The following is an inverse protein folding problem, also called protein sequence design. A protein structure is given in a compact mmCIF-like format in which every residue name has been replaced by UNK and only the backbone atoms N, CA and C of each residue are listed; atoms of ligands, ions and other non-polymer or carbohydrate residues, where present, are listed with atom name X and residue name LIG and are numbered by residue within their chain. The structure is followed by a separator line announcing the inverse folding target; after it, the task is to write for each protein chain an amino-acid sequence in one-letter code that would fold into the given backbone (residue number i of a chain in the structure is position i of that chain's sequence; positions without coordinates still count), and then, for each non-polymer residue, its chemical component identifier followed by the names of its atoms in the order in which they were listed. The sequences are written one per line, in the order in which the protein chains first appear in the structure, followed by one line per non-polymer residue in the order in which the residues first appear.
data_IF_908269463914
#
_entry.id   IF_908269463914
#
_cell.length_a   1.000
_cell.length_b   1.000
_cell.length_c   1.000
_cell.angle_alpha   90.00
_cell.angle_beta   90.00
_cell.angle_gamma   90.00
#
_symmetry.space_group_name_H-M   'P 1'
#
loop_
_entity.id
_entity.type
_entity.pdbx_description
1 polymer ?
#
# COMPACT_ATOMS: atom_id res chain seq x y z
N UNK A 1 15.99 0.95 -11.52
CA UNK A 1 16.80 2.13 -10.16
C UNK A 1 17.28 0.51 -8.84
N UNK A 2 16.06 0.33 -8.49
CA UNK A 2 15.61 -0.07 -7.28
C UNK A 2 16.53 -1.99 -7.02
N UNK A 3 16.66 -2.32 -8.35
CA UNK A 3 17.50 -3.31 -8.30
C UNK A 3 19.22 -3.36 -8.10
N UNK A 4 19.36 -2.39 -8.28
CA UNK A 4 21.20 -1.74 -7.95
C UNK A 4 21.03 -1.60 -6.42
N UNK A 5 20.10 -1.93 -5.66
CA UNK A 5 20.13 -0.95 -4.68
C UNK A 5 20.66 -2.05 -3.42
N UNK A 6 21.48 -2.14 -2.18
CA UNK A 6 22.15 -2.68 -1.53
C UNK A 6 21.75 -2.99 -0.16
N UNK A 7 21.83 -4.10 0.69
CA UNK A 7 21.52 -3.76 2.34
C UNK A 7 22.87 -3.43 2.96
N UNK A 8 22.75 -3.20 3.90
CA UNK A 8 23.93 -2.85 4.73
C UNK A 8 25.00 -3.87 4.91
N UNK A 9 24.66 -5.24 4.29
CA UNK A 9 25.11 -6.57 4.39
C UNK A 9 25.88 -6.90 2.79
N UNK A 10 25.68 -5.66 1.90
CA UNK A 10 26.21 -5.75 0.71
C UNK A 10 24.97 -6.63 -0.23
N UNK A 11 23.99 -7.04 0.61
CA UNK A 11 23.07 -8.25 -0.51
C UNK A 11 22.05 -7.39 -1.32
N UNK A 12 21.59 -7.81 -2.46
CA UNK A 12 19.82 -7.37 -3.12
C UNK A 12 19.29 -7.06 -2.25
N UNK A 13 18.35 -6.05 -1.98
CA UNK A 13 17.28 -6.02 -1.81
C UNK A 13 15.95 -7.17 -2.20
N UNK A 14 15.27 -8.30 -1.61
CA UNK A 14 14.08 -8.76 -2.20
C UNK A 14 12.76 -7.76 -2.72
N UNK A 15 12.80 -7.58 -4.54
CA UNK A 15 11.88 -6.70 -4.78
C UNK A 15 10.63 -7.88 -5.04
N UNK A 16 9.49 -7.29 -4.86
CA UNK A 16 8.29 -7.68 -4.73
C UNK A 16 7.78 -6.69 -5.47
N UNK A 17 7.37 -7.27 -6.90
CA UNK A 17 6.43 -6.36 -7.70
C UNK A 17 4.70 -5.94 -7.33
N UNK A 18 3.85 -4.47 -7.35
CA UNK A 18 2.98 -4.85 -7.45
C UNK A 18 2.09 -4.35 -8.45
N UNK A 19 1.20 -4.94 -8.70
CA UNK A 19 0.56 -4.24 -10.23
C UNK A 19 0.33 -2.79 -9.89
N UNK A 20 0.04 -2.06 -11.37
CA UNK A 20 -0.92 -0.92 -11.05
C UNK A 20 -2.03 -1.12 -11.50
N UNK A 21 -2.79 -0.62 -10.82
CA UNK A 21 -4.21 -0.37 -10.67
C UNK A 21 -5.03 0.36 -12.24
N UNK A 22 -6.21 0.00 -12.31
CA UNK A 22 -6.22 0.72 -14.53
C UNK A 22 -6.69 2.21 -13.30
N UNK A 23 -6.81 3.24 -14.51
CA UNK A 23 -6.60 4.39 -14.62
C UNK A 23 -7.77 5.11 -14.51
N UNK A 24 -8.08 5.79 -13.20
CA UNK A 24 -9.23 6.13 -12.41
C UNK A 24 -9.64 7.84 -12.59
N UNK A 25 -10.62 8.30 -13.10
CA UNK A 25 -10.77 9.48 -13.39
C UNK A 25 -11.84 10.42 -12.31
N UNK A 26 -11.86 11.72 -11.75
CA UNK A 26 -12.82 12.39 -11.29
C UNK A 26 -13.81 12.71 -12.49
N UNK A 27 -14.82 13.43 -11.66
CA UNK A 27 -15.86 14.11 -13.12
C UNK A 27 -15.25 15.03 -13.92
N UNK A 28 -13.96 15.63 -13.22
CA UNK A 28 -13.85 16.48 -13.68
C UNK A 28 -12.59 16.05 -15.08
N UNK A 29 -12.30 15.34 -15.48
CA UNK A 29 -11.33 13.98 -16.21
C UNK A 29 -10.02 14.19 -15.88
N UNK A 30 -9.51 14.45 -14.49
CA UNK A 30 -8.61 14.49 -13.83
C UNK A 30 -8.21 12.93 -13.27
N UNK A 31 -6.39 12.32 -13.34
CA UNK A 31 -6.27 11.27 -12.75
C UNK A 31 -6.32 11.10 -11.74
N UNK A 32 -6.59 10.42 -10.72
CA UNK A 32 -6.72 9.57 -9.65
C UNK A 32 -5.51 8.87 -9.33
N UNK A 33 -4.79 9.07 -7.94
CA UNK A 33 -3.72 8.47 -8.06
C UNK A 33 -4.03 7.27 -7.43
N UNK A 34 -4.34 6.21 -7.90
CA UNK A 34 -4.76 5.06 -7.30
C UNK A 34 -3.22 4.32 -6.84
N UNK A 35 -2.90 3.22 -6.08
CA UNK A 35 -1.74 2.57 -5.54
C UNK A 35 -1.97 1.90 -4.64
N UNK A 36 -1.47 0.45 -5.31
CA UNK A 36 -1.38 -0.41 -4.04
C UNK A 36 -0.15 -0.53 -3.08
N UNK A 37 0.48 0.24 -3.42
CA UNK A 37 2.17 0.84 -2.67
C UNK A 37 1.70 1.52 -1.61
N UNK A 38 0.35 2.07 -1.17
CA UNK A 38 0.16 2.74 -0.29
C UNK A 38 -0.92 2.54 0.79
N UNK A 39 -0.22 0.93 1.57
CA UNK A 39 -0.49 0.16 2.51
C UNK A 39 0.05 0.87 4.02
N UNK A 40 -0.64 0.22 4.95
CA UNK A 40 -0.45 0.81 6.23
C UNK A 40 -0.26 -0.71 7.12
N UNK A 41 1.24 -0.43 7.66
CA UNK A 41 1.31 -1.51 8.75
C UNK A 41 1.27 -0.92 10.03
N UNK A 42 0.25 -2.00 10.55
CA UNK A 42 -0.47 -1.84 11.99
C UNK A 42 0.49 -2.93 12.94
N UNK A 43 0.16 -3.07 13.90
CA UNK A 43 0.97 -4.35 14.71
C UNK A 43 0.50 -5.57 14.29
N UNK A 44 -0.49 -6.18 14.11
CA UNK A 44 -1.07 -7.56 13.95
C UNK A 44 -1.62 -7.32 12.66
N UNK A 45 -1.70 -6.11 11.61
CA UNK A 45 -2.36 -6.62 10.61
C UNK A 45 -1.39 -5.30 9.14
N UNK A 46 -1.84 -5.41 8.06
CA UNK A 46 -1.85 -4.36 7.12
C UNK A 46 -2.85 -3.76 6.42
N UNK A 47 -3.07 -2.38 6.28
CA UNK A 47 -4.14 -2.25 5.51
C UNK A 47 -3.59 -1.85 4.53
N UNK A 48 -4.47 -2.52 3.23
CA UNK A 48 -4.29 -2.41 2.04
C UNK A 48 -5.55 -1.78 0.94
N UNK A 49 -4.92 -0.69 0.24
CA UNK A 49 -6.25 0.16 -0.19
C UNK A 49 -6.41 -1.31 -1.25
N UNK A 50 -8.00 -0.77 -1.69
CA UNK A 50 -8.82 -1.54 -2.89
C UNK A 50 -9.60 -0.51 -3.63
N UNK A 51 -9.94 -0.77 -5.11
CA UNK A 51 -10.08 0.12 -5.97
C UNK A 51 -11.49 -0.50 -6.72
N UNK A 52 -11.61 -1.79 -6.21
CA UNK A 52 -12.85 -2.56 -7.39
C UNK A 52 -11.74 -2.94 -8.53
N UNK A 53 -11.03 -3.20 -8.55
CA UNK A 53 -10.17 -3.78 -9.47
C UNK A 53 -9.01 -4.92 -9.54
N UNK A 54 -9.17 -5.60 -11.17
CA UNK A 54 -8.79 -7.19 -10.79
C UNK A 54 -7.51 -7.36 -10.07
N UNK A 55 -7.03 -6.22 -10.44
CA UNK A 55 -5.38 -6.14 -9.60
C UNK A 55 -5.32 -6.11 -8.19
N UNK A 56 -6.74 -5.74 -7.78
CA UNK A 56 -6.81 -6.20 -6.08
C UNK A 56 -6.35 -7.28 -5.09
N UNK A 57 -6.79 -8.44 -5.83
CA UNK A 57 -6.48 -9.60 -5.36
C UNK A 57 -4.68 -10.07 -5.46
N UNK A 58 -4.29 -9.55 -6.39
CA UNK A 58 -2.78 -9.50 -6.84
C UNK A 58 -1.78 -9.01 -6.08
N UNK A 59 -1.98 -7.56 -5.45
CA UNK A 59 -1.70 -7.13 -4.48
C UNK A 59 -1.73 -7.46 -3.38
N UNK A 60 -3.32 -7.87 -2.44
CA UNK A 60 -3.37 -8.68 -1.63
C UNK A 60 -2.83 -9.99 -1.38
N UNK A 61 -2.36 -10.52 -2.56
CA UNK A 61 -1.34 -11.86 -2.31
C UNK A 61 -0.16 -11.54 -2.03
N UNK A 62 0.60 -10.63 -2.57
CA UNK A 62 1.93 -10.26 -2.64
C UNK A 62 2.04 -9.80 -0.99
N UNK A 63 1.09 -9.15 -0.96
CA UNK A 63 1.24 -8.08 0.64
C UNK A 63 1.14 -9.18 1.67
N UNK A 64 0.01 -10.54 0.86
CA UNK A 64 0.98 -11.93 2.84
C UNK A 64 1.51 -12.57 2.08
N UNK A 65 2.19 -12.51 1.37
CA UNK A 65 3.75 -13.20 1.07
C UNK A 65 4.61 -12.41 1.69
N UNK A 66 4.54 -10.93 1.86
CA UNK A 66 5.23 -10.37 2.20
C UNK A 66 5.51 -10.27 3.98
N UNK A 67 4.01 -10.30 4.67
CA UNK A 67 3.56 -10.43 5.48
C UNK A 67 2.63 -11.10 6.31
N UNK A 68 3.59 -12.47 6.65
CA UNK A 68 2.52 -13.86 6.68
C UNK A 68 1.82 -14.22 7.86
N UNK A 69 2.85 -13.19 8.67
CA UNK A 69 2.22 -13.71 10.66
C UNK A 69 1.24 -12.23 10.78
N UNK A 70 0.69 -11.36 9.41
CA UNK A 70 0.38 -10.62 9.61
C UNK A 70 -1.57 -10.74 9.14
N UNK A 71 -2.36 -10.19 9.40
CA UNK A 71 -3.72 -9.71 8.70
C UNK A 71 -3.65 -8.64 7.83
N UNK A 72 -3.75 -9.29 6.64
CA UNK A 72 -4.23 -8.48 5.57
C UNK A 72 -5.63 -8.26 5.38
N UNK A 73 -6.25 -6.82 5.88
CA UNK A 73 -7.24 -5.99 5.68
C UNK A 73 -7.09 -5.54 4.34
N UNK A 74 -8.87 -5.33 3.72
CA UNK A 74 -8.54 -4.94 2.45
C UNK A 74 -9.62 -3.55 2.74
N UNK A 75 -9.15 -2.64 2.11
CA UNK A 75 -10.19 -1.31 2.69
C UNK A 75 -10.76 -0.50 1.56
N UNK A 76 -11.71 -1.12 0.91
CA UNK A 76 -12.46 0.31 -0.25
C UNK A 76 -11.32 1.48 -0.43
N UNK A 77 -10.53 2.16 -0.77
CA UNK A 77 -10.33 3.09 -1.02
C UNK A 77 -10.56 4.45 -2.06
N UNK A 78 -11.63 3.53 -3.15
CA UNK A 78 -12.70 4.62 -4.40
C UNK A 78 -13.11 5.53 -3.44
N UNK A 79 -13.44 6.08 -2.50
CA UNK A 79 -13.73 7.13 -1.72
C UNK A 79 -12.92 7.99 -1.43
N UNK A 80 -12.11 7.52 -1.13
CA UNK A 80 -10.59 8.51 -0.36
C UNK A 80 -9.65 8.70 -1.64
N UNK A 81 -9.51 8.43 -2.56
CA UNK A 81 -9.15 8.98 -3.87
C UNK A 81 -9.53 9.92 -4.30
N UNK A 82 -11.04 10.32 -4.53
CA UNK A 82 -11.64 11.18 -4.70
C UNK A 82 -11.15 12.58 -3.90
N UNK A 83 -10.36 12.48 -2.83
CA UNK A 83 -10.30 13.68 -1.80
C UNK A 83 -8.89 14.14 -2.13
N UNK A 84 -7.82 13.29 -3.28
CA UNK A 84 -6.80 13.94 -3.49
C UNK A 84 -5.91 12.78 -2.34
N UNK A 85 -5.85 12.24 -1.20
CA UNK A 85 -5.39 11.58 -0.60
C UNK A 85 -5.68 10.42 -0.34
N UNK A 86 -4.93 9.58 0.09
CA UNK A 86 -4.83 7.79 0.67
C UNK A 86 -4.26 7.64 1.96
N UNK A 87 -4.74 6.51 2.06
CA UNK A 87 -4.56 6.06 3.90
C UNK A 87 -3.64 6.60 4.53
N UNK A 88 -2.50 6.18 4.16
CA UNK A 88 -0.75 6.88 4.46
C UNK A 88 -0.97 7.98 4.99
N UNK A 89 -1.30 8.98 4.14
CA UNK A 89 -1.27 10.37 4.13
C UNK A 89 -2.20 10.76 5.17
N UNK A 90 -3.37 10.10 5.66
CA UNK A 90 -3.62 10.56 7.22
C UNK A 90 -3.68 9.74 8.53
N UNK A 91 -2.54 9.09 8.14
CA UNK A 91 -1.99 8.55 9.53
C UNK A 91 -0.77 9.11 9.39
N UNK A 92 -0.62 8.98 11.44
CA UNK A 92 0.98 9.06 11.65
C UNK A 92 1.18 7.55 12.49
N UNK A 93 2.42 7.23 12.62
CA UNK A 93 2.44 5.63 13.56
C UNK A 93 3.14 6.38 14.77
N UNK A 94 2.54 6.36 16.39
CA UNK A 94 3.27 6.58 17.21
C UNK A 94 3.49 5.31 17.74
N UNK A 95 5.47 4.66 18.06
CA UNK A 95 6.18 3.43 18.78
C UNK A 95 5.10 3.53 19.68
N UNK A 96 5.18 2.46 20.51
CA UNK A 96 5.05 1.76 21.82
C UNK A 96 6.14 3.09 23.01
N UNK A 97 5.68 3.68 23.59
CA UNK A 97 6.74 3.95 24.71
C UNK A 97 7.15 5.77 24.37
N UNK A 98 6.52 6.23 23.26
CA UNK A 98 7.03 7.87 23.15
C UNK A 98 5.90 8.92 23.22
N UNK A 99 4.97 8.24 23.94
CA UNK A 99 4.06 9.33 24.94
C UNK A 99 3.94 9.00 26.70
N UNK A 100 4.61 9.55 27.23
CA UNK A 100 4.93 9.06 28.44
C UNK A 100 3.24 9.86 29.21
#
# INVERSE_FOLDING_TARGET
ELKSFRRADGKPYRLVPLPWPRARYDEDGQRLPATYANFLIINDAVLAPTYEDPADNIALARLKECFPDREIVAINCLPLIYQFGSLHCVTMQLPQGVIS
#
